data_IF_744723438290
#
_entry.id   IF_744723438290
#
_cell.length_a   1.000
_cell.length_b   1.000
_cell.length_c   1.000
_cell.angle_alpha   90.00
_cell.angle_beta   90.00
_cell.angle_gamma   90.00
#
_symmetry.space_group_name_H-M   'P 1'
#
loop_
_entity.id
_entity.type
_entity.pdbx_description
1 polymer ?
#
# COMPACT_ATOMS: atom_id res chain seq x y z
N UNK A 1 23.40 14.37 1.51
CA UNK A 1 22.19 13.53 0.99
C UNK A 1 20.35 13.89 1.68
N UNK A 2 19.57 14.34 0.51
CA UNK A 2 18.46 14.85 0.64
C UNK A 2 17.31 13.65 0.88
N UNK A 3 17.05 13.48 2.11
CA UNK A 3 15.59 12.65 2.26
C UNK A 3 14.30 13.51 2.17
N UNK A 4 13.65 12.75 1.40
CA UNK A 4 11.91 13.17 1.65
C UNK A 4 11.12 12.00 1.49
N UNK A 5 10.35 12.29 3.01
CA UNK A 5 9.48 11.14 3.55
C UNK A 5 8.16 11.46 3.15
N UNK A 6 7.28 10.96 2.39
CA UNK A 6 5.60 10.82 1.95
C UNK A 6 5.33 10.02 3.23
N UNK A 7 4.19 10.73 3.93
CA UNK A 7 3.23 10.34 4.86
C UNK A 7 2.19 10.32 4.52
N UNK A 8 1.13 9.87 5.26
CA UNK A 8 -0.34 10.28 5.33
C UNK A 8 -0.83 9.82 6.89
N UNK A 9 -1.79 10.62 7.20
CA UNK A 9 -2.41 10.97 8.97
C UNK A 9 -2.59 9.52 9.12
N UNK A 10 -2.97 8.72 8.66
CA UNK A 10 -4.08 7.85 9.12
C UNK A 10 -3.37 6.69 8.41
N UNK A 11 -1.92 6.17 8.23
CA UNK A 11 -0.93 5.31 8.14
C UNK A 11 -0.26 5.26 9.10
N UNK A 12 -0.49 3.89 10.00
CA UNK A 12 -0.22 3.75 10.76
C UNK A 12 1.32 3.23 10.59
N UNK A 13 2.21 2.87 9.83
CA UNK A 13 3.62 2.75 9.55
C UNK A 13 4.63 3.82 9.33
N UNK A 14 3.45 4.88 8.92
CA UNK A 14 3.94 6.15 8.60
C UNK A 14 4.41 6.96 10.34
N UNK A 15 3.50 6.41 10.98
CA UNK A 15 3.23 7.15 12.15
C UNK A 15 4.68 6.57 13.29
N UNK A 16 4.73 5.15 13.04
CA UNK A 16 5.62 4.14 13.47
C UNK A 16 7.36 4.77 13.20
N UNK A 17 7.23 5.35 12.00
CA UNK A 17 8.19 5.63 11.42
C UNK A 17 8.78 7.23 11.99
N UNK A 18 7.92 7.97 12.14
CA UNK A 18 7.71 9.28 12.65
C UNK A 18 8.39 8.99 13.98
N UNK A 19 7.64 8.19 14.63
CA UNK A 19 7.85 7.84 16.33
C UNK A 19 9.44 7.99 16.55
N UNK A 20 9.80 6.93 16.17
CA UNK A 20 11.03 5.74 15.87
C UNK A 20 12.47 7.09 15.41
N UNK A 21 12.25 8.17 14.48
CA UNK A 21 12.93 9.16 13.54
C UNK A 21 13.19 10.02 14.87
N UNK A 22 11.79 10.36 15.75
CA UNK A 22 11.92 11.58 16.93
C UNK A 22 12.55 10.72 18.13
N UNK A 23 12.30 9.64 18.49
CA UNK A 23 13.14 9.33 19.54
C UNK A 23 14.43 9.33 19.21
N UNK A 24 15.21 8.93 17.71
CA UNK A 24 16.50 9.25 17.55
C UNK A 24 16.87 10.62 17.62
N UNK A 25 16.56 11.49 17.61
CA UNK A 25 16.84 12.57 17.11
C UNK A 25 16.80 13.20 15.64
N UNK A 26 16.61 12.33 14.87
CA UNK A 26 16.54 12.02 13.44
C UNK A 26 15.39 12.75 12.84
N UNK A 27 14.65 13.10 12.83
CA UNK A 27 13.71 14.43 12.49
C UNK A 27 14.27 15.52 11.79
N UNK A 28 14.94 16.07 12.28
CA UNK A 28 15.47 17.21 11.55
C UNK A 28 16.67 16.92 10.32
N UNK A 29 16.65 15.36 10.13
CA UNK A 29 17.84 15.02 8.42
C UNK A 29 17.00 14.55 8.04
N UNK A 30 15.09 14.52 7.99
CA UNK A 30 14.50 14.19 6.80
C UNK A 30 13.31 15.43 6.40
N UNK A 31 13.07 15.50 5.42
CA UNK A 31 11.37 16.10 4.61
C UNK A 31 10.70 15.11 4.48
N UNK A 32 9.35 15.34 5.59
CA UNK A 32 8.05 15.12 5.88
C UNK A 32 7.16 15.67 4.82
N UNK A 33 6.64 14.93 4.18
CA UNK A 33 5.78 15.39 3.00
C UNK A 33 4.18 14.89 3.26
N UNK A 34 3.27 15.25 3.56
CA UNK A 34 2.46 15.12 3.97
C UNK A 34 1.24 15.06 2.63
N UNK A 35 0.58 13.55 1.98
CA UNK A 35 0.30 13.13 0.69
C UNK A 35 -0.92 13.84 0.80
N UNK A 36 -2.03 13.99 1.98
CA UNK A 36 -2.81 14.68 1.77
C UNK A 36 -2.93 15.96 1.28
N UNK A 37 -2.00 16.89 1.84
CA UNK A 37 -1.63 18.29 2.00
C UNK A 37 -1.21 18.21 0.39
N UNK A 38 -0.24 17.53 -0.14
CA UNK A 38 0.66 18.08 -1.28
C UNK A 38 0.42 16.50 -2.15
N UNK A 39 -1.08 16.24 -2.53
CA UNK A 39 -1.02 14.90 -3.41
C UNK A 39 -0.89 14.93 -4.96
N UNK A 40 -0.46 16.09 -5.56
CA UNK A 40 0.12 16.29 -7.06
C UNK A 40 1.32 15.56 -6.78
N UNK A 41 2.13 16.35 -6.00
CA UNK A 41 3.41 16.16 -5.93
C UNK A 41 3.75 14.90 -4.99
N UNK A 42 3.25 14.19 -4.65
CA UNK A 42 3.47 12.63 -4.14
C UNK A 42 2.87 11.90 -5.82
N UNK A 43 2.23 12.28 -6.07
CA UNK A 43 1.80 11.47 -7.67
C UNK A 43 2.80 11.89 -8.80
N UNK A 44 3.49 13.41 -8.73
CA UNK A 44 4.60 13.20 -9.74
C UNK A 44 5.28 12.60 -9.55
N UNK A 45 5.86 12.48 -7.77
CA UNK A 45 7.05 11.46 -7.74
C UNK A 45 6.93 9.62 -7.91
N UNK A 46 5.68 9.46 -8.55
CA UNK A 46 5.15 8.15 -8.27
C UNK A 46 4.14 7.22 -7.08
N UNK A 47 4.11 8.05 -6.41
CA UNK A 47 3.97 7.59 -5.12
C UNK A 47 2.66 6.69 -5.11
N UNK A 48 2.66 5.50 -5.03
CA UNK A 48 1.32 4.25 -4.57
C UNK A 48 1.13 3.75 -3.49
N UNK A 49 2.31 3.88 -2.69
CA UNK A 49 2.01 3.11 -1.10
C UNK A 49 2.61 4.62 0.05
N UNK A 50 2.46 4.50 0.84
CA UNK A 50 2.58 5.09 2.49
C UNK A 50 3.12 4.04 3.43
N UNK A 51 4.26 4.80 4.62
CA UNK A 51 5.60 6.21 4.12
C UNK A 51 6.51 5.78 2.02
N UNK A 52 6.72 6.40 1.91
CA UNK A 52 7.17 6.43 0.60
C UNK A 52 8.75 7.13 0.68
N UNK A 53 9.52 6.70 1.20
CA UNK A 53 11.20 7.01 1.53
C UNK A 53 12.07 7.53 0.11
N UNK A 54 12.66 8.74 -0.12
CA UNK A 54 13.11 8.99 -1.01
C UNK A 54 14.45 9.32 -0.88
N UNK A 55 15.76 8.57 -1.06
CA UNK A 55 16.48 9.57 -0.97
C UNK A 55 17.66 9.81 -2.45
N UNK A 56 17.56 11.57 -2.25
CA UNK A 56 18.47 11.97 -3.81
C UNK A 56 17.85 11.57 -4.60
N UNK A 57 16.80 11.65 -4.34
CA UNK A 57 15.19 11.70 -5.63
C UNK A 57 14.98 10.13 -5.72
N UNK A 58 15.48 9.04 -5.32
CA UNK A 58 15.72 7.83 -5.68
C UNK A 58 14.54 7.22 -4.96
N UNK A 59 13.07 6.67 -5.38
CA UNK A 59 12.61 5.61 -4.19
C UNK A 59 13.22 4.55 -3.36
N UNK A 60 13.35 4.54 -2.33
CA UNK A 60 14.19 3.49 -1.37
C UNK A 60 13.05 2.52 -0.98
N UNK A 61 12.10 3.10 -0.24
CA UNK A 61 11.25 2.12 0.85
C UNK A 61 9.48 2.99 -0.21
N UNK A 62 8.67 2.14 0.20
CA UNK A 62 7.44 2.04 -0.60
C UNK A 62 6.31 1.44 0.23
N UNK A 63 5.60 1.54 1.43
CA UNK A 63 5.19 0.70 2.77
C UNK A 63 5.80 0.71 3.98
N UNK A 64 6.44 -0.59 3.60
CA UNK A 64 7.29 -1.13 5.08
C UNK A 64 8.75 -0.26 5.23
N UNK A 65 9.16 0.20 6.11
CA UNK A 65 10.83 0.44 6.34
C UNK A 65 10.99 -0.21 7.17
N UNK A 66 12.86 -0.69 6.86
CA UNK A 66 13.63 -1.33 8.04
C UNK A 66 14.09 0.23 8.60
N UNK A 67 13.28 0.20 10.13
CA UNK A 67 13.76 1.19 10.89
C UNK A 67 15.76 1.49 11.26
N UNK A 68 16.07 0.37 11.74
CA UNK A 68 17.52 0.20 11.69
C UNK A 68 18.66 0.49 10.61
N UNK A 69 18.11 -0.14 9.17
CA UNK A 69 18.67 0.35 8.56
C UNK A 69 18.35 1.90 7.54
N UNK A 70 17.45 2.32 7.65
CA UNK A 70 17.43 3.65 7.62
C UNK A 70 17.95 4.18 8.57
N UNK A 71 18.16 4.37 9.67
CA UNK A 71 18.84 4.49 10.37
C UNK A 71 19.85 4.86 10.27
N UNK A 72 20.77 3.82 9.90
CA UNK A 72 22.35 3.79 9.32
C UNK A 72 22.49 4.48 8.33
N UNK A 73 21.35 4.57 7.54
CA UNK A 73 21.47 5.40 6.38
C UNK A 73 21.42 6.65 6.08
N UNK A 74 21.16 7.52 6.98
CA UNK A 74 20.89 8.71 7.50
C UNK A 74 21.82 8.98 8.12
N UNK A 75 22.81 7.97 9.21
CA UNK A 75 24.06 7.99 9.93
C UNK A 75 25.23 8.26 8.72
N UNK A 76 25.07 7.94 7.33
CA UNK A 76 25.89 8.22 5.94
C UNK A 76 26.24 6.83 5.89
N UNK A 77 26.03 5.70 6.40
CA UNK A 77 26.55 4.25 6.28
C UNK A 77 25.74 4.18 4.45
N UNK A 78 26.74 3.20 3.99
CA UNK A 78 26.59 2.93 2.64
C UNK A 78 25.79 1.16 2.77
N UNK A 79 24.66 0.86 2.24
CA UNK A 79 24.26 0.18 2.49
C UNK A 79 24.17 -1.00 0.88
N UNK A 80 24.21 -1.96 1.28
CA UNK A 80 24.92 -3.18 0.01
C UNK A 80 23.91 -4.34 0.63
N UNK A 81 23.24 -4.85 -0.12
CA UNK A 81 22.86 -6.07 -0.08
C UNK A 81 22.83 -7.22 -1.03
N UNK A 82 23.29 -8.60 -0.49
CA UNK A 82 23.32 -9.66 -1.65
C UNK A 82 21.50 -10.43 -0.98
N UNK A 83 21.00 -10.28 -2.51
CA UNK A 83 19.63 -10.54 -2.38
C UNK A 83 19.53 -12.18 -2.92
N UNK A 84 18.61 -13.07 -1.72
CA UNK A 84 18.18 -13.98 -2.12
C UNK A 84 17.11 -14.07 -3.18
N UNK A 85 17.14 -14.44 -4.49
CA UNK A 85 16.16 -14.78 -5.43
C UNK A 85 14.86 -15.32 -5.12
N UNK A 86 14.93 -16.40 -4.48
CA UNK A 86 14.27 -17.12 -3.96
C UNK A 86 13.01 -16.91 -2.98
N UNK A 87 13.61 -15.07 -2.21
CA UNK A 87 12.65 -14.63 -1.45
C UNK A 87 12.00 -13.44 -2.58
N UNK A 88 12.21 -12.46 -3.80
CA UNK A 88 12.23 -11.76 -3.96
C UNK A 88 10.32 -12.11 -4.68
N UNK A 89 9.85 -12.93 -4.98
CA UNK A 89 8.01 -12.77 -5.06
C UNK A 89 7.51 -12.78 -3.88
N UNK A 90 8.02 -13.60 -2.64
CA UNK A 90 7.07 -13.11 -1.38
C UNK A 90 7.50 -11.59 -0.50
N UNK A 91 8.82 -11.43 -1.02
CA UNK A 91 8.97 -9.44 -0.69
C UNK A 91 8.20 -8.75 -1.39
N UNK A 92 7.83 -8.91 -2.98
CA UNK A 92 7.21 -8.80 -3.51
C UNK A 92 5.88 -8.79 -3.31
N UNK A 93 5.13 -9.04 -2.84
CA UNK A 93 3.85 -9.79 -2.85
C UNK A 93 3.45 -9.39 -1.34
N UNK A 94 4.67 -9.25 -0.32
CA UNK A 94 4.04 -8.41 1.18
C UNK A 94 3.97 -7.44 0.78
N UNK A 95 4.51 -6.77 -0.27
CA UNK A 95 4.74 -4.95 -0.82
C UNK A 95 3.17 -4.37 -1.23
N UNK A 96 3.00 -5.71 -2.00
CA UNK A 96 1.73 -5.38 -2.83
C UNK A 96 0.15 -5.73 -1.87
N UNK A 97 0.27 -6.85 -0.81
CA UNK A 97 -0.86 -6.87 0.18
C UNK A 97 -0.88 -5.64 0.85
N UNK A 98 0.61 -4.70 1.26
CA UNK A 98 0.80 -4.02 2.20
C UNK A 98 -0.03 -2.23 1.81
N UNK A 99 0.14 -2.43 0.37
CA UNK A 99 -0.45 -1.26 -0.54
C UNK A 99 -1.74 -1.58 -1.11
N UNK A 100 -2.94 -1.00 -0.75
CA UNK A 100 -4.45 -0.91 -0.89
C UNK A 100 -4.39 -0.77 -2.45
N UNK A 101 -3.95 0.19 -3.04
CA UNK A 101 -3.60 0.69 -4.53
C UNK A 101 -3.07 -0.65 -5.00
N UNK A 102 -2.06 -0.96 -4.72
CA UNK A 102 -1.36 -2.17 -5.67
C UNK A 102 -2.40 -3.34 -5.47
N UNK A 103 -2.56 -3.90 -4.38
CA UNK A 103 -3.30 -4.67 -4.56
C UNK A 103 -4.83 -4.73 -5.02
N UNK A 104 -5.57 -3.84 -4.75
CA UNK A 104 -6.62 -3.48 -5.52
C UNK A 104 -6.59 -3.33 -7.26
N UNK A 105 -5.64 -2.67 -7.94
CA UNK A 105 -5.63 -2.30 -9.22
C UNK A 105 -4.89 -4.22 -9.52
N UNK A 106 -4.04 -4.85 -9.15
CA UNK A 106 -3.75 -5.99 -9.79
C UNK A 106 -4.70 -7.43 -9.32
N UNK A 107 -5.18 -7.47 -7.94
CA UNK A 107 -6.60 -8.25 -7.94
C UNK A 107 -7.23 -8.09 -9.03
N UNK A 108 -8.04 -6.42 -9.38
CA UNK A 108 -9.26 -6.46 -10.53
C UNK A 108 -8.52 -7.12 -11.75
N UNK A 109 -7.44 -6.41 -11.98
CA UNK A 109 -7.07 -6.50 -13.44
C UNK A 109 -6.41 -7.84 -13.64
N UNK A 110 -5.65 -8.80 -12.79
CA UNK A 110 -4.42 -9.63 -13.36
C UNK A 110 -3.07 -9.11 -14.53
N UNK A 111 -2.77 -7.78 -14.52
CA UNK A 111 -2.37 -7.56 -15.71
C UNK A 111 -0.93 -7.28 -14.61
N UNK A 112 0.10 -8.59 -14.89
CA UNK A 112 1.32 -8.09 -14.35
C UNK A 112 2.74 -7.57 -14.92
N UNK A 113 2.21 -7.47 -16.45
CA UNK A 113 3.01 -6.69 -17.38
C UNK A 113 2.98 -5.61 -16.99
N UNK A 114 1.94 -4.62 -16.71
CA UNK A 114 1.43 -3.66 -16.22
C UNK A 114 2.11 -3.43 -15.05
N UNK A 115 1.56 -4.16 -14.34
CA UNK A 115 1.94 -3.83 -12.73
C UNK A 115 3.68 -3.58 -12.67
N UNK A 116 4.36 -4.53 -13.39
CA UNK A 116 5.70 -4.99 -13.20
C UNK A 116 6.41 -3.63 -14.04
N UNK A 117 5.77 -2.88 -14.82
CA UNK A 117 6.15 -1.68 -14.98
C UNK A 117 6.52 -0.60 -13.81
N UNK A 118 5.91 -0.36 -12.69
CA UNK A 118 6.15 -0.02 -11.78
C UNK A 118 7.56 0.17 -11.64
N UNK A 119 8.25 -0.07 -12.01
CA UNK A 119 9.91 -0.46 -11.43
C UNK A 119 10.55 0.21 -10.30
N UNK A 120 10.38 1.32 -10.15
CA UNK A 120 10.76 1.83 -8.74
C UNK A 120 10.26 1.66 -7.51
N UNK A 121 8.74 1.27 -7.53
CA UNK A 121 7.99 0.52 -6.91
C UNK A 121 8.68 -1.23 -6.60
N UNK A 122 8.51 -1.55 -7.55
CA UNK A 122 9.47 -2.77 -7.36
C UNK A 122 10.53 -2.93 -6.79
N UNK A 123 11.42 -2.03 -7.14
CA UNK A 123 12.75 -1.94 -6.72
C UNK A 123 13.11 -1.78 -5.25
N UNK A 124 11.75 -1.19 -4.70
CA UNK A 124 12.08 -0.49 -3.29
C UNK A 124 10.89 -1.28 -2.22
N UNK A 125 10.53 -2.29 -2.47
CA UNK A 125 9.59 -3.09 -1.69
C UNK A 125 10.07 -4.21 -1.50
N UNK A 126 11.15 -4.87 -2.86
CA UNK A 126 12.12 -5.65 -2.85
C UNK A 126 13.09 -5.83 -2.06
N UNK A 127 13.89 -4.48 -1.76
CA UNK A 127 15.09 -4.22 -1.08
C UNK A 127 16.44 -4.08 -2.52
N UNK A 128 15.94 -4.53 -3.57
CA UNK A 128 16.85 -4.62 -4.96
C UNK A 128 17.64 -3.22 -5.37
N UNK A 129 16.82 -1.97 -4.50
CA UNK A 129 17.60 -0.70 -4.61
C UNK A 129 19.05 -0.56 -3.85
N UNK A 130 19.40 -1.25 -3.23
CA UNK A 130 20.46 -1.69 -1.86
C UNK A 130 21.71 -2.82 -2.99
N UNK A 131 20.60 -3.37 -4.22
CA UNK A 131 21.62 -4.58 -4.90
C UNK A 131 22.65 -4.24 -5.43
N UNK A 132 23.93 -4.47 -5.75
CA UNK A 132 24.67 -4.45 -7.07
C UNK A 132 24.38 -4.99 -8.36
N UNK A 133 23.06 -6.12 -8.51
CA UNK A 133 23.08 -6.97 -9.57
C UNK A 133 21.44 -6.69 -9.71
N UNK A 134 20.93 -5.42 -9.36
CA UNK A 134 19.49 -4.89 -9.01
C UNK A 134 18.60 -5.10 -9.93
N UNK A 135 19.62 -4.83 -11.74
CA UNK A 135 18.73 -5.06 -13.08
C UNK A 135 18.42 -6.34 -13.25
N UNK A 136 19.46 -6.99 -13.25
CA UNK A 136 19.38 -9.12 -13.48
C UNK A 136 17.97 -9.49 -12.64
N UNK A 137 18.17 -9.22 -11.03
CA UNK A 137 16.98 -9.75 -10.70
C UNK A 137 15.67 -9.18 -10.45
N UNK A 138 15.67 -7.71 -10.60
CA UNK A 138 14.77 -7.26 -11.01
C UNK A 138 13.74 -7.76 -12.78
N UNK A 139 14.69 -7.72 -13.55
CA UNK A 139 14.44 -8.85 -14.61
C UNK A 139 14.12 -10.24 -14.42
N UNK A 140 14.49 -11.01 -14.18
CA UNK A 140 14.19 -12.28 -13.65
C UNK A 140 12.86 -12.24 -12.40
N UNK A 141 13.02 -11.68 -11.30
CA UNK A 141 11.30 -11.44 -11.15
C UNK A 141 10.26 -10.83 -12.02
N UNK A 142 10.84 -9.76 -12.97
CA UNK A 142 9.43 -9.35 -13.56
C UNK A 142 9.02 -10.63 -14.69
N UNK A 143 9.78 -11.38 -15.32
CA UNK A 143 9.49 -12.65 -16.13
C UNK A 143 8.89 -14.36 -15.26
N UNK A 144 9.14 -13.80 -14.02
CA UNK A 144 8.69 -14.56 -12.88
C UNK A 144 7.02 -14.26 -13.10
N UNK A 145 7.05 -13.22 -12.41
CA UNK A 145 5.37 -12.89 -12.32
C UNK A 145 4.63 -12.43 -13.19
N UNK A 146 5.38 -12.33 -14.50
CA UNK A 146 4.38 -12.46 -15.97
C UNK A 146 4.13 -13.80 -16.29
N UNK A 147 5.01 -14.84 -15.71
CA UNK A 147 4.38 -16.21 -15.82
C UNK A 147 3.61 -16.89 -15.33
N UNK A 148 4.11 -16.68 -13.78
CA UNK A 148 3.54 -17.20 -12.94
C UNK A 148 2.36 -16.43 -11.72
N UNK A 149 1.93 -15.43 -11.96
CA UNK A 149 1.78 -14.37 -11.81
C UNK A 149 0.01 -14.39 -11.17
N UNK A 150 -0.63 -15.38 -11.66
CA UNK A 150 -1.96 -15.92 -11.48
C UNK A 150 -1.75 -16.59 -10.32
N UNK A 151 -0.71 -17.80 -10.25
CA UNK A 151 -0.37 -18.49 -8.60
C UNK A 151 -0.03 -17.91 -7.83
N UNK A 152 0.66 -16.81 -7.89
CA UNK A 152 0.86 -16.34 -6.64
C UNK A 152 -0.19 -15.46 -5.84
N UNK A 153 -1.22 -14.77 -6.76
CA UNK A 153 -2.54 -14.53 -6.50
C UNK A 153 -3.41 -15.08 -5.98
N UNK A 154 -3.43 -16.39 -6.13
CA UNK A 154 -4.08 -17.76 -5.50
C UNK A 154 -3.41 -18.25 -4.26
N UNK A 155 -2.26 -17.35 -4.23
CA UNK A 155 -1.40 -18.61 -2.97
C UNK A 155 -1.57 -17.05 -1.84
N UNK A 156 -1.82 -15.99 -2.18
CA UNK A 156 -1.86 -14.50 -1.46
C UNK A 156 -3.50 -14.17 -1.51
N UNK A 157 -4.11 -14.70 -1.90
CA UNK A 157 -5.91 -14.38 -1.64
C UNK A 157 -6.51 -13.98 -0.92
N UNK A 158 -6.31 -14.44 0.46
CA UNK A 158 -7.12 -14.10 1.77
C UNK A 158 -6.06 -12.76 2.11
N UNK A 159 -4.89 -12.93 2.02
CA UNK A 159 -4.78 -11.30 2.30
C UNK A 159 -4.70 -10.15 1.28
N UNK A 160 -4.79 -10.28 0.27
CA UNK A 160 -5.77 -9.37 -0.51
C UNK A 160 -6.94 -8.80 -0.52
N UNK A 161 -8.25 -10.12 -0.27
CA UNK A 161 -9.01 -10.04 0.43
C UNK A 161 -9.60 -9.47 1.56
N UNK A 162 -8.22 -9.51 2.75
CA UNK A 162 -8.30 -8.90 3.92
C UNK A 162 -8.16 -7.34 3.69
N UNK A 163 -7.02 -7.18 2.94
CA UNK A 163 -6.17 -5.64 2.44
C UNK A 163 -7.58 -4.59 1.55
N UNK A 164 -8.18 -5.17 0.85
CA UNK A 164 -9.42 -4.54 0.19
C UNK A 164 -11.04 -4.42 1.07
N UNK A 165 -10.99 -5.47 1.77
CA UNK A 165 -12.20 -5.21 3.05
C UNK A 165 -11.93 -4.15 4.30
N UNK A 166 -10.79 -4.52 4.13
CA UNK A 166 -10.46 -3.52 5.58
C UNK A 166 -10.57 -2.02 5.28
N UNK A 167 -10.08 -2.03 3.69
CA UNK A 167 -10.03 -0.28 3.71
C UNK A 167 -11.48 -0.30 3.01
N UNK A 168 -12.23 -0.61 2.54
CA UNK A 168 -13.57 -0.69 2.59
C UNK A 168 -13.91 -0.11 4.07
N UNK A 169 -14.18 -1.23 5.05
CA UNK A 169 -14.61 -0.18 5.80
C UNK A 169 -13.85 0.70 6.44
N UNK A 170 -12.53 0.83 6.43
CA UNK A 170 -12.15 1.92 7.00
C UNK A 170 -12.55 3.25 6.11
N UNK A 171 -12.76 3.33 5.13
CA UNK A 171 -13.48 4.52 4.44
C UNK A 171 -14.73 4.92 5.07
N UNK A 172 -15.96 3.61 5.09
CA UNK A 172 -16.64 3.64 5.83
C UNK A 172 -16.83 4.26 6.96
N UNK A 173 -16.03 4.04 7.57
CA UNK A 173 -15.65 4.54 9.23
C UNK A 173 -15.57 5.89 9.44
N UNK A 174 -14.76 6.43 8.52
CA UNK A 174 -14.84 7.67 8.05
C UNK A 174 -15.54 8.47 7.92
N UNK A 175 -16.24 8.08 6.83
CA UNK A 175 -17.41 8.64 6.09
C UNK A 175 -18.91 8.98 6.81
N UNK A 176 -19.19 8.01 7.79
CA UNK A 176 -20.53 7.91 8.35
C UNK A 176 -19.75 8.14 10.33
N UNK A 177 -18.69 8.29 10.67
CA UNK A 177 -18.35 8.54 12.15
C UNK A 177 -19.09 7.13 13.15
N UNK A 178 -19.22 6.37 12.63
CA UNK A 178 -20.46 5.59 13.68
C UNK A 178 -20.76 4.05 12.43
N UNK A 179 -21.04 2.87 13.16
CA UNK A 179 -21.26 1.75 12.60
C UNK A 179 -22.57 1.44 12.49
N UNK A 180 -22.41 1.02 10.60
CA UNK A 180 -23.57 0.65 9.84
C UNK A 180 -23.97 -0.45 10.14
N UNK A 181 -25.09 -0.78 9.82
CA UNK A 181 -25.65 -2.45 10.62
C UNK A 181 -24.99 -2.86 8.99
N UNK A 182 -25.42 -4.48 8.79
CA UNK A 182 -24.62 -4.89 7.98
C UNK A 182 -25.56 -4.68 7.36
N UNK A 183 -27.21 -4.78 7.11
CA UNK A 183 -28.48 -4.55 6.56
C UNK A 183 -28.12 -3.40 5.75
N UNK A 184 -27.54 -2.11 6.08
CA UNK A 184 -27.89 -0.61 5.97
C UNK A 184 -26.35 -0.92 5.05
N UNK A 185 -25.57 -1.56 5.28
CA UNK A 185 -23.82 -2.10 4.33
C UNK A 185 -24.61 -2.16 3.31
N UNK A 186 -25.60 -3.62 2.82
CA UNK A 186 -25.74 -4.21 1.99
C UNK A 186 -26.79 -3.47 1.10
N UNK A 187 -27.37 -2.44 1.73
CA UNK A 187 -28.46 -1.18 0.80
C UNK A 187 -27.89 -0.55 0.51
N UNK A 188 -27.02 -0.15 1.16
CA UNK A 188 -25.94 1.26 0.75
C UNK A 188 -24.98 0.91 -0.22
N UNK A 189 -24.08 0.11 -0.62
CA UNK A 189 -23.02 -0.94 -0.63
C UNK A 189 -23.13 -1.85 -1.71
N UNK A 190 -24.15 -1.69 -2.94
CA UNK A 190 -24.38 -3.07 -2.97
C UNK A 190 -23.19 -3.34 -4.21
N UNK A 191 -23.37 -5.28 -4.37
CA UNK A 191 -21.86 -5.91 -4.98
C UNK A 191 -21.42 -4.81 -6.01
N UNK A 192 -22.62 -4.08 -7.26
CA UNK A 192 -22.12 -3.21 -8.35
C UNK A 192 -21.68 -2.26 -7.76
N UNK A 193 -22.03 -1.14 -6.12
CA UNK A 193 -21.50 0.21 -6.11
C UNK A 193 -19.81 -0.48 -5.42
N UNK A 194 -20.01 -1.36 -4.44
CA UNK A 194 -18.62 -2.21 -4.09
C UNK A 194 -17.54 -2.41 -5.46
N UNK A 195 -17.72 -3.09 -6.49
CA UNK A 195 -17.28 -2.89 -8.12
C UNK A 195 -16.88 -1.75 -8.15
N UNK A 196 -17.99 -0.85 -8.22
CA UNK A 196 -17.16 0.76 -9.13
C UNK A 196 -16.25 1.29 -8.26
N UNK A 197 -16.50 1.12 -6.31
CA UNK A 197 -15.14 1.23 -5.67
C UNK A 197 -14.14 1.01 -6.03
N UNK A 198 -14.08 -0.36 -6.19
CA UNK A 198 -12.35 -1.13 -6.20
C UNK A 198 -12.04 -1.06 -7.20
N UNK A 199 -12.57 -1.14 -8.59
CA UNK A 199 -12.20 -0.75 -10.05
C UNK A 199 -11.76 0.99 -10.29
N UNK A 200 -12.28 2.21 -9.34
CA UNK A 200 -11.55 3.22 -9.49
C UNK A 200 -10.46 3.14 -8.38
N UNK A 201 -10.82 3.08 -7.38
CA UNK A 201 -9.77 3.22 -6.01
C UNK A 201 -8.48 2.48 -5.86
N UNK A 202 -8.35 1.45 -6.97
CA UNK A 202 -6.88 0.57 -7.16
C UNK A 202 -6.15 1.44 -7.90
N UNK A 203 -5.54 2.80 -7.52
CA UNK A 203 -4.44 3.36 -8.09
C UNK A 203 -4.52 4.44 -9.59
N UNK A 204 -5.74 4.86 -9.57
CA UNK A 204 -6.81 5.76 -10.60
C UNK A 204 -6.39 6.99 -10.30
N UNK A 205 -5.95 8.11 -10.97
CA UNK A 205 -5.88 9.42 -10.91
C UNK A 205 -6.99 10.18 -12.06
N UNK A 206 -7.87 10.24 -11.52
CA UNK A 206 -8.66 10.94 -12.65
C UNK A 206 -9.13 9.75 -13.48
N UNK A 207 -8.61 9.83 -14.61
CA UNK A 207 -8.66 9.10 -15.66
C UNK A 207 -7.05 7.75 -15.95
N UNK A 208 -6.32 8.25 -15.33
CA UNK A 208 -5.28 7.58 -15.49
C UNK A 208 -5.30 6.03 -14.71
N UNK A 209 -4.82 5.44 -15.23
CA UNK A 209 -4.92 4.24 -14.67
C UNK A 209 -5.77 3.55 -14.49
N UNK A 210 -7.27 4.00 -14.94
CA UNK A 210 -8.57 3.48 -14.63
C UNK A 210 -8.92 2.29 -15.41
N UNK A 211 -9.14 1.48 -15.43
CA UNK A 211 -9.68 0.21 -15.72
C UNK A 211 -11.06 -0.41 -15.31
N UNK A 212 -12.10 0.45 -16.33
CA UNK A 212 -13.20 -0.42 -15.97
C UNK A 212 -14.03 -1.65 -16.78
N UNK A 213 -14.13 -2.40 -16.01
CA UNK A 213 -14.87 -3.98 -15.92
C UNK A 213 -15.97 -3.84 -16.50
N UNK A 214 -17.04 -3.82 -17.32
CA UNK A 214 -18.53 -3.92 -17.35
C UNK A 214 -19.10 -4.90 -16.43
N UNK A 215 -20.10 -4.78 -15.72
CA UNK A 215 -20.54 -5.80 -14.91
C UNK A 215 -21.00 -7.21 -14.94
N UNK A 216 -20.91 -7.03 -16.41
CA UNK A 216 -21.50 -8.48 -17.57
C UNK A 216 -20.43 -9.30 -17.75
N UNK A 217 -18.87 -8.46 -17.05
CA UNK A 217 -17.64 -9.36 -17.53
C UNK A 217 -17.67 -10.62 -16.32
N UNK A 218 -18.32 -11.95 -16.04
CA UNK A 218 -18.52 -12.73 -15.29
C UNK A 218 -16.83 -13.18 -14.62
N UNK A 219 -15.33 -13.38 -14.73
CA UNK A 219 -14.47 -13.83 -14.34
C UNK A 219 -14.12 -12.21 -13.52
N UNK A 220 -14.52 -11.12 -13.93
CA UNK A 220 -13.68 -10.29 -12.94
C UNK A 220 -14.87 -9.76 -11.91
N UNK A 221 -16.44 -9.90 -12.22
CA UNK A 221 -17.07 -9.86 -11.37
C UNK A 221 -17.30 -10.88 -9.97
N UNK A 222 -16.84 -12.23 -10.34
CA UNK A 222 -16.89 -13.76 -9.76
C UNK A 222 -15.75 -13.21 -8.46
N UNK A 223 -14.47 -12.73 -9.26
CA UNK A 223 -13.47 -12.34 -8.10
C UNK A 223 -13.81 -10.66 -7.22
N UNK A 224 -14.46 -9.87 -8.03
CA UNK A 224 -14.71 -9.00 -6.70
C UNK A 224 -15.96 -9.30 -5.91
N UNK A 225 -16.53 -9.84 -6.12
CA UNK A 225 -17.48 -10.73 -5.53
C UNK A 225 -17.05 -11.26 -4.41
N UNK A 226 -16.06 -12.40 -4.73
CA UNK A 226 -15.16 -12.36 -3.41
C UNK A 226 -15.40 -11.64 -2.29
N UNK A 227 -14.33 -10.93 -3.17
CA UNK A 227 -13.77 -9.67 -1.85
C UNK A 227 -14.93 -8.88 -1.76
N UNK A 228 -15.87 -8.81 -1.69
CA UNK A 228 -17.38 -8.41 -1.33
C UNK A 228 -17.80 -9.13 -0.54
N UNK A 229 -18.18 -10.53 -0.63
CA UNK A 229 -18.86 -11.34 0.66
C UNK A 229 -17.99 -11.44 1.53
N UNK A 230 -16.25 -11.66 1.32
CA UNK A 230 -15.49 -11.35 2.18
C UNK A 230 -15.62 -10.67 3.10
N UNK A 231 -15.66 -8.99 2.60
CA UNK A 231 -16.27 -8.59 3.98
C UNK A 231 -17.21 -8.13 4.68
N UNK A 232 -18.16 -8.82 4.06
CA UNK A 232 -19.77 -8.51 4.37
C UNK A 232 -20.00 -9.94 5.45
N UNK A 233 -19.16 -10.87 5.67
CA UNK A 233 -18.88 -12.11 6.43
C UNK A 233 -18.03 -11.80 7.43
N UNK A 234 -16.86 -10.66 7.44
CA UNK A 234 -15.98 -10.33 8.20
C UNK A 234 -16.57 -8.82 8.98
N UNK A 235 -17.62 -8.12 8.65
CA UNK A 235 -17.88 -6.92 8.32
C UNK A 235 -17.60 -6.27 10.10
N UNK A 236 -17.70 -6.63 11.53
CA UNK A 236 -18.05 -6.59 12.50
C UNK A 236 -16.81 -7.11 12.89
N UNK A 237 -15.61 -8.04 12.67
CA UNK A 237 -14.28 -7.88 12.72
C UNK A 237 -13.79 -6.64 12.62
N UNK A 238 -13.90 -6.82 10.74
CA UNK A 238 -13.16 -5.83 10.03
C UNK A 238 -13.34 -4.36 10.81
N UNK A 239 -14.60 -3.89 11.22
CA UNK A 239 -14.62 -2.71 11.81
C UNK A 239 -14.45 -2.47 13.32
N UNK A 240 -14.21 -3.32 14.14
CA UNK A 240 -13.68 -3.29 15.16
C UNK A 240 -12.29 -3.06 15.15
N UNK A 241 -11.12 -3.97 13.96
CA UNK A 241 -9.99 -3.93 13.57
C UNK A 241 -9.67 -2.28 13.67
N UNK A 242 -10.92 -1.94 12.40
CA UNK A 242 -10.52 -0.76 11.91
C UNK A 242 -10.91 0.43 12.78
N UNK A 243 -12.14 0.54 13.61
CA UNK A 243 -11.88 1.57 14.97
C UNK A 243 -11.25 1.22 16.05
N UNK A 244 -10.16 0.35 16.21
CA UNK A 244 -9.23 0.17 17.48
C UNK A 244 -7.90 0.84 16.69
N UNK A 245 -7.26 0.55 15.54
CA UNK A 245 -6.35 1.38 14.81
C UNK A 245 -6.86 2.73 14.56
N UNK A 246 -7.97 3.43 14.14
CA UNK A 246 -8.22 4.74 13.76
C UNK A 246 -8.31 5.57 15.08
N UNK A 247 -8.71 4.87 16.20
CA UNK A 247 -8.54 5.94 17.71
C UNK A 247 -7.35 5.47 18.47
N UNK A 248 -6.14 4.79 18.01
CA UNK A 248 -4.65 4.50 18.38
C UNK A 248 -4.21 5.55 17.49
N UNK A 249 -4.25 6.07 16.29
CA UNK A 249 -3.59 6.80 15.14
C UNK A 249 -4.12 8.43 16.08
N UNK A 250 -5.58 8.73 16.31
CA UNK A 250 -5.97 9.98 16.61
C UNK A 250 -5.21 9.86 18.09
N UNK A 251 -4.99 9.44 19.01
CA UNK A 251 -3.93 9.78 20.02
C UNK A 251 -2.49 10.37 19.77
N UNK A 252 -2.06 9.52 18.69
CA UNK A 252 -0.75 9.70 18.41
C UNK A 252 -0.68 11.11 18.15
N UNK A 253 -1.28 11.47 17.24
CA UNK A 253 -1.65 12.28 16.52
C UNK A 253 -1.81 13.47 17.44
N UNK A 254 -2.74 13.59 18.11
CA UNK A 254 -2.76 14.50 19.42
C UNK A 254 -1.52 14.84 20.14
N UNK A 255 -1.34 13.42 20.15
CA UNK A 255 0.19 13.78 21.72
C UNK A 255 1.14 14.66 20.37
N UNK A 256 1.01 14.43 19.51
CA UNK A 256 2.55 15.10 18.40
C UNK A 256 2.37 16.70 18.35
N UNK A 257 0.79 17.24 18.29
CA UNK A 257 0.53 18.61 18.11
C UNK A 257 0.55 19.04 19.14
N UNK A 258 0.83 18.17 20.76
CA UNK A 258 1.14 19.14 22.07
C UNK A 258 2.39 19.35 22.17
N UNK A 259 3.45 18.77 21.13
CA UNK A 259 5.01 18.71 21.28
C UNK A 259 5.44 19.22 20.43
N UNK A 260 4.99 20.25 19.09
CA UNK A 260 5.03 21.27 18.30
C UNK A 260 4.32 21.98 18.50
#
# INVERSE_FOLDING_TARGET
>A
MKVEIFTHKNCTECNLLLEYLDQKGLLGRVQIIDTELYPFLALERGVISTPSVFIDGKLVYAGTVDFQEFEKILQGEKIVKKINKDELVDKLMYGIVDSFAATAWLYVNLDFDSFMAQKDFVMAVTGLVFSEDAEELYNYLRNLMIKNGLEYVKKWEDKMLRNISSNFVREIYWLYGSKLSLEQIKAKYPLEVFAHWLMVRGGSTGRVGLRIHPLTEKDTMERISKAYMYMINNYDQLWEKVEKEQKSLKSIEVERKAIL
#
